data_IF_876655194880
#
_entry.id   IF_876655194880
#
_cell.length_a   1.000
_cell.length_b   1.000
_cell.length_c   1.000
_cell.angle_alpha   90.00
_cell.angle_beta   90.00
_cell.angle_gamma   90.00
#
_symmetry.space_group_name_H-M   'P 1'
#
loop_
_entity.id
_entity.type
_entity.pdbx_description
1 polymer ?
#
# COMPACT_ATOMS: atom_id res chain seq x y z
N UNK A 1 -19.36 -11.87 -5.10
CA UNK A 1 -18.00 -12.21 -5.86
C UNK A 1 -17.59 -13.50 -5.21
N UNK A 2 -17.04 -14.56 -6.20
CA UNK A 2 -16.28 -15.82 -5.42
C UNK A 2 -14.93 -15.31 -5.34
N UNK A 3 -14.37 -14.51 -5.72
CA UNK A 3 -12.96 -13.76 -4.66
C UNK A 3 -11.87 -14.72 -5.37
N UNK A 4 -11.70 -14.91 -6.63
CA UNK A 4 -10.34 -15.74 -7.53
C UNK A 4 -9.18 -15.17 -7.29
N UNK A 5 -7.91 -15.60 -6.93
CA UNK A 5 -6.40 -15.25 -7.33
C UNK A 5 -6.49 -16.23 -8.02
N UNK A 6 -5.57 -15.66 -9.21
CA UNK A 6 -4.94 -16.19 -10.14
C UNK A 6 -3.66 -16.04 -10.57
N UNK A 7 -2.32 -16.98 -10.16
CA UNK A 7 -0.65 -16.07 -10.24
C UNK A 7 -0.04 -16.75 -11.61
N UNK A 8 0.27 -15.47 -12.48
CA UNK A 8 0.81 -15.90 -13.61
C UNK A 8 2.18 -15.20 -13.40
N UNK A 9 3.11 -16.38 -14.41
CA UNK A 9 5.08 -16.12 -14.51
C UNK A 9 4.81 -14.85 -15.35
N UNK A 10 3.97 -14.33 -16.33
CA UNK A 10 4.08 -13.64 -17.18
C UNK A 10 2.96 -13.16 -18.80
N UNK A 11 2.72 -11.98 -18.87
CA UNK A 11 2.10 -11.73 -19.81
C UNK A 11 2.70 -11.29 -21.04
N UNK A 12 3.09 -13.03 -22.12
CA UNK A 12 3.10 -13.19 -23.38
C UNK A 12 2.27 -12.64 -24.61
N UNK A 13 2.38 -11.53 -24.44
CA UNK A 13 1.60 -10.56 -25.64
C UNK A 13 2.54 -11.16 -26.98
N UNK A 14 2.08 -11.54 -28.41
CA UNK A 14 2.60 -11.96 -29.66
C UNK A 14 2.78 -10.63 -30.00
N UNK A 15 3.50 -10.16 -30.55
CA UNK A 15 4.03 -8.91 -31.52
C UNK A 15 4.61 -7.90 -30.86
N UNK A 16 5.28 -6.59 -31.71
CA UNK A 16 6.16 -5.42 -31.17
C UNK A 16 5.27 -4.52 -30.75
N UNK A 17 4.03 -4.68 -31.22
CA UNK A 17 3.03 -3.51 -30.28
C UNK A 17 1.56 -4.20 -30.26
N UNK A 18 1.57 -4.76 -28.72
CA UNK A 18 0.46 -5.56 -28.19
C UNK A 18 -1.08 -4.49 -28.38
N UNK A 19 -1.64 -5.74 -28.84
CA UNK A 19 -3.09 -5.02 -28.67
C UNK A 19 -3.80 -5.13 -27.99
N UNK A 20 -5.13 -4.48 -27.50
CA UNK A 20 -6.00 -4.44 -26.74
C UNK A 20 -7.07 -5.72 -26.88
N UNK A 21 -6.82 -6.04 -28.29
CA UNK A 21 -7.45 -7.63 -28.63
C UNK A 21 -6.74 -8.96 -28.00
N UNK A 22 -5.13 -8.75 -27.98
CA UNK A 22 -4.37 -9.78 -27.74
C UNK A 22 -4.51 -10.34 -26.51
N UNK A 23 -4.70 -9.28 -25.63
CA UNK A 23 -4.50 -8.92 -23.41
C UNK A 23 -6.40 -9.60 -23.71
N UNK A 24 -7.52 -9.40 -24.44
CA UNK A 24 -9.00 -10.03 -24.13
C UNK A 24 -8.44 -11.72 -25.15
N UNK A 25 -8.07 -11.62 -25.56
CA UNK A 25 -8.09 -13.04 -26.49
C UNK A 25 -6.75 -14.40 -25.08
N UNK A 26 -6.35 -13.41 -25.00
CA UNK A 26 -5.22 -14.33 -23.66
C UNK A 26 -5.90 -13.80 -22.29
N UNK A 27 -6.72 -13.51 -21.99
CA UNK A 27 -7.67 -13.36 -20.55
C UNK A 27 -9.01 -14.54 -21.05
N UNK A 28 -9.14 -14.50 -22.06
CA UNK A 28 -9.96 -15.64 -23.00
C UNK A 28 -9.47 -16.85 -23.00
N UNK A 29 -8.13 -17.41 -22.75
CA UNK A 29 -7.32 -18.31 -22.62
C UNK A 29 -7.39 -19.07 -20.84
N UNK A 30 -7.50 -17.95 -20.25
CA UNK A 30 -7.44 -18.75 -18.80
C UNK A 30 -9.29 -18.39 -18.32
N UNK A 31 -10.09 -18.12 -19.05
CA UNK A 31 -11.16 -18.79 -19.02
C UNK A 31 -12.07 -17.50 -18.82
N UNK A 32 -13.73 -17.30 -18.24
CA UNK A 32 -14.36 -16.29 -17.70
C UNK A 32 -13.90 -15.88 -16.58
N UNK A 33 -13.08 -14.57 -16.58
CA UNK A 33 -12.89 -14.02 -15.47
C UNK A 33 -13.73 -12.89 -14.29
N UNK A 34 -14.57 -12.16 -15.50
CA UNK A 34 -15.53 -11.47 -15.15
C UNK A 34 -14.71 -10.11 -14.70
N UNK A 35 -15.22 -9.28 -14.05
CA UNK A 35 -14.11 -8.22 -13.66
C UNK A 35 -13.01 -8.35 -13.20
N UNK A 36 -11.88 -8.15 -13.66
CA UNK A 36 -10.72 -8.60 -13.58
C UNK A 36 -9.87 -6.88 -13.28
N UNK A 37 -8.71 -7.34 -11.76
CA UNK A 37 -7.82 -6.37 -11.55
C UNK A 37 -6.35 -7.32 -11.69
N UNK A 38 -5.51 -6.72 -12.59
CA UNK A 38 -4.22 -7.65 -13.09
C UNK A 38 -2.97 -6.75 -12.05
N UNK A 39 -2.28 -7.12 -11.10
CA UNK A 39 -1.61 -7.11 -10.69
C UNK A 39 -0.30 -7.09 -10.96
N UNK A 40 1.02 -6.08 -11.59
CA UNK A 40 2.27 -6.03 -12.19
C UNK A 40 2.89 -5.56 -11.47
N UNK A 41 4.48 -5.61 -11.76
CA UNK A 41 5.41 -5.21 -10.90
C UNK A 41 6.66 -4.47 -11.83
N UNK A 42 6.82 -4.83 -12.67
CA UNK A 42 6.99 -4.06 -14.45
C UNK A 42 6.57 -3.82 -15.24
N UNK A 43 6.05 -3.04 -16.24
CA UNK A 43 5.85 -3.35 -17.65
C UNK A 43 6.18 -2.24 -18.39
N UNK A 44 6.75 -2.94 -19.96
CA UNK A 44 6.79 -2.34 -21.03
C UNK A 44 5.34 -1.28 -21.43
N UNK A 45 5.55 0.16 -21.33
CA UNK A 45 4.72 1.18 -21.71
C UNK A 45 3.67 0.66 -22.81
N UNK A 46 4.12 0.06 -23.61
CA UNK A 46 2.74 -0.51 -24.61
C UNK A 46 1.92 -1.56 -24.05
N UNK A 47 2.35 -2.31 -23.42
CA UNK A 47 1.10 -3.51 -23.25
C UNK A 47 0.24 -2.80 -22.17
N UNK A 48 1.14 -1.86 -21.23
CA UNK A 48 0.03 -1.09 -20.14
C UNK A 48 -0.69 -0.16 -20.93
N UNK A 49 -0.74 0.34 -21.93
CA UNK A 49 -1.67 1.40 -22.49
C UNK A 49 -2.67 0.52 -23.42
N UNK A 50 -1.84 -0.63 -23.81
CA UNK A 50 -3.54 -1.88 -24.77
C UNK A 50 -4.34 -2.37 -23.63
N UNK A 51 -3.87 -2.65 -22.48
CA UNK A 51 -4.52 -3.13 -21.27
C UNK A 51 -5.59 -2.00 -20.36
N UNK A 52 -4.61 -1.13 -20.55
CA UNK A 52 -5.55 0.15 -20.00
C UNK A 52 -7.00 0.90 -20.52
N UNK A 53 -6.90 0.43 -21.61
CA UNK A 53 -8.29 0.64 -22.32
C UNK A 53 -10.08 -0.32 -22.15
N UNK A 54 -9.37 -1.39 -21.53
CA UNK A 54 -10.24 -2.57 -21.10
C UNK A 54 -11.42 -2.08 -20.33
N UNK A 55 -12.80 -1.80 -20.42
CA UNK A 55 -13.66 -1.60 -19.34
C UNK A 55 -13.60 -3.00 -18.21
N UNK A 56 -13.31 -4.21 -18.77
CA UNK A 56 -13.59 -5.09 -17.99
C UNK A 56 -12.27 -5.77 -17.11
N UNK A 57 -11.16 -4.41 -17.46
CA UNK A 57 -9.66 -4.96 -16.81
C UNK A 57 -9.38 -3.68 -15.99
N UNK A 58 -8.99 -4.02 -15.10
CA UNK A 58 -8.15 -2.53 -14.45
C UNK A 58 -6.58 -3.11 -13.57
N UNK A 59 -5.93 -2.04 -13.85
CA UNK A 59 -4.25 -2.30 -13.91
C UNK A 59 -3.59 -1.78 -12.73
N UNK A 60 -2.73 -2.44 -11.64
CA UNK A 60 -2.84 -2.16 -10.72
C UNK A 60 -1.16 -2.57 -10.67
N UNK A 61 -0.24 -1.63 -9.80
CA UNK A 61 1.19 -1.84 -8.79
C UNK A 61 0.95 -2.18 -7.84
N UNK A 62 1.95 -3.15 -7.27
CA UNK A 62 1.73 -3.61 -5.38
C UNK A 62 1.65 -2.63 -4.56
N UNK A 63 2.06 -1.27 -5.00
CA UNK A 63 1.91 0.13 -4.56
C UNK A 63 0.13 1.10 -4.78
N UNK A 64 0.03 0.84 -5.40
CA UNK A 64 -1.95 1.02 -5.98
C UNK A 64 -2.54 0.23 -5.58
N UNK A 65 -2.38 -0.61 -5.27
CA UNK A 65 -3.21 -1.91 -5.26
C UNK A 65 -3.91 -1.34 -3.63
N UNK A 66 -5.83 -1.15 -3.73
CA UNK A 66 -6.12 -0.62 -2.85
C UNK A 66 -7.32 -1.81 -2.39
N UNK A 67 -7.91 -2.02 -1.03
CA UNK A 67 -9.38 -2.70 -0.95
C UNK A 67 -10.18 -2.65 -1.36
N UNK A 68 -10.56 -1.85 -1.85
CA UNK A 68 -11.77 -1.69 -3.05
C UNK A 68 -11.64 -2.46 -4.54
N UNK A 69 -10.18 -2.35 -5.34
CA UNK A 69 -10.32 -3.22 -6.05
C UNK A 69 -10.05 -4.35 -5.89
N UNK A 70 -9.85 -5.19 -4.91
CA UNK A 70 -10.25 -6.51 -4.58
C UNK A 70 -11.13 -6.90 -4.21
N UNK A 71 -12.26 -5.92 -3.44
CA UNK A 71 -13.94 -5.87 -3.36
C UNK A 71 -14.69 -6.42 -4.41
N UNK A 72 -14.47 -5.33 -5.85
CA UNK A 72 -15.34 -5.34 -6.85
C UNK A 72 -14.75 -6.07 -7.97
N UNK A 73 -13.78 -6.85 -7.89
CA UNK A 73 -13.66 -7.64 -8.56
C UNK A 73 -13.65 -9.44 -8.42
N UNK A 74 -14.10 -10.01 -9.42
CA UNK A 74 -14.41 -11.66 -9.24
C UNK A 74 -12.88 -12.17 -9.61
N UNK A 75 -11.78 -11.64 -10.36
CA UNK A 75 -10.60 -12.47 -10.15
C UNK A 75 -9.74 -11.23 -10.17
N UNK A 76 -8.55 -11.53 -9.30
CA UNK A 76 -7.47 -10.90 -9.07
C UNK A 76 -6.27 -12.09 -9.72
N UNK A 77 -5.76 -11.05 -11.08
CA UNK A 77 -4.46 -11.63 -11.32
C UNK A 77 -3.71 -10.95 -11.21
N UNK A 78 -2.75 -11.90 -10.55
CA UNK A 78 -1.19 -11.00 -9.67
C UNK A 78 -0.15 -11.88 -10.33
N UNK A 79 0.91 -10.93 -10.91
CA UNK A 79 2.36 -11.39 -11.69
C UNK A 79 3.07 -11.72 -10.29
N UNK A 80 3.59 -13.22 -10.29
CA UNK A 80 4.92 -13.48 -9.80
C UNK A 80 5.52 -12.66 -8.89
N UNK A 81 6.51 -11.81 -9.54
CA UNK A 81 6.91 -10.68 -9.05
C UNK A 81 6.27 -9.59 -7.80
N UNK A 82 5.08 -9.33 -8.36
CA UNK A 82 4.40 -8.34 -7.89
C UNK A 82 3.79 -9.33 -6.46
N UNK A 83 3.50 -10.32 -6.53
CA UNK A 83 3.20 -11.08 -5.47
C UNK A 83 4.05 -10.74 -4.29
N UNK A 84 5.26 -10.92 -4.77
CA UNK A 84 6.48 -10.90 -3.60
C UNK A 84 6.66 -9.37 -3.31
N UNK A 85 6.37 -8.60 -4.10
CA UNK A 85 6.35 -7.42 -3.37
C UNK A 85 5.00 -7.04 -2.59
N UNK A 86 3.78 -7.61 -2.76
CA UNK A 86 2.74 -7.48 -1.98
C UNK A 86 3.19 -7.98 -0.49
N UNK A 87 3.57 -9.69 -0.75
CA UNK A 87 4.26 -10.09 0.38
C UNK A 87 5.02 -9.16 1.67
N UNK A 88 6.08 -8.97 0.56
CA UNK A 88 7.03 -7.94 1.66
C UNK A 88 6.21 -6.79 1.63
N UNK A 89 5.20 -6.05 0.77
CA UNK A 89 4.66 -5.12 1.60
C UNK A 89 3.74 -5.65 2.82
N UNK A 90 2.81 -7.07 3.03
CA UNK A 90 2.24 -6.44 3.95
C UNK A 90 3.06 -7.24 5.26
N UNK A 91 4.33 -7.81 5.04
CA UNK A 91 5.15 -8.11 6.28
C UNK A 91 5.66 -6.87 6.75
N UNK A 92 6.17 -5.75 5.88
CA UNK A 92 7.07 -4.71 6.02
C UNK A 92 6.40 -3.81 6.92
N UNK A 93 4.84 -3.26 6.54
CA UNK A 93 3.91 -2.34 6.80
C UNK A 93 4.14 -2.24 8.06
N UNK A 94 4.92 -1.08 8.38
CA UNK A 94 4.39 -0.47 9.69
C UNK A 94 3.36 0.01 9.94
N UNK A 95 2.54 -0.60 11.25
CA UNK A 95 1.12 0.27 11.66
C UNK A 95 0.64 1.60 10.98
N UNK A 96 -0.15 1.90 9.84
CA UNK A 96 -0.22 3.45 9.74
C UNK A 96 -1.07 4.12 10.66
N UNK A 97 -0.95 3.91 12.00
CA UNK A 97 -1.37 4.11 13.45
C UNK A 97 -0.44 4.11 14.68
N UNK A 98 0.77 2.97 14.35
CA UNK A 98 1.58 3.11 15.13
C UNK A 98 2.24 4.47 15.16
N UNK A 99 2.86 4.72 14.53
CA UNK A 99 4.04 6.17 14.91
C UNK A 99 2.60 7.23 15.54
N UNK A 100 1.47 7.29 15.59
CA UNK A 100 0.46 8.43 15.92
C UNK A 100 0.44 8.14 17.11
N UNK A 101 1.00 6.70 17.94
CA UNK A 101 0.96 6.71 19.46
C UNK A 101 2.53 6.93 20.06
N UNK A 102 3.54 6.39 19.38
CA UNK A 102 5.17 7.14 19.22
C UNK A 102 5.27 8.54 19.60
N UNK A 103 4.58 9.03 18.96
CA UNK A 103 4.46 10.49 18.13
C UNK A 103 3.92 11.62 19.72
N UNK A 104 2.62 10.87 20.33
CA UNK A 104 1.90 10.98 21.25
C UNK A 104 2.78 10.98 22.24
N UNK A 105 3.37 9.74 22.66
CA UNK A 105 4.29 9.36 23.97
C UNK A 105 5.19 9.84 23.92
N UNK A 106 6.46 10.40 23.02
CA UNK A 106 7.17 11.10 22.69
C UNK A 106 7.23 12.75 23.19
N UNK A 107 5.55 13.55 22.49
CA UNK A 107 5.48 14.48 23.44
C UNK A 107 4.94 14.94 24.78
N UNK A 108 4.28 13.56 25.38
CA UNK A 108 3.64 13.36 26.88
C UNK A 108 5.40 13.61 27.55
N UNK A 109 6.25 12.69 26.98
CA UNK A 109 7.36 12.69 27.72
C UNK A 109 8.31 13.77 27.63
N UNK A 110 7.78 14.44 26.63
CA UNK A 110 8.51 15.88 26.36
C UNK A 110 7.57 16.86 27.62
N UNK A 111 6.25 16.94 27.57
CA UNK A 111 5.60 17.73 28.27
C UNK A 111 5.78 17.47 30.36
N UNK A 112 5.93 16.22 30.70
CA UNK A 112 6.76 15.58 31.38
C UNK A 112 7.80 16.23 32.22
N UNK A 113 8.62 16.28 31.06
CA UNK A 113 10.26 17.19 31.48
C UNK A 113 10.26 18.78 31.68
N UNK A 114 9.46 19.45 31.17
CA UNK A 114 9.30 20.95 31.51
C UNK A 114 8.48 21.14 32.58
N UNK A 115 7.83 20.25 33.48
CA UNK A 115 6.89 20.53 34.41
C UNK A 115 8.17 20.70 35.56
N UNK A 116 9.50 20.04 35.73
CA UNK A 116 9.75 19.57 36.99
C UNK A 116 10.91 20.71 37.08
N UNK A 117 11.41 21.52 36.08
CA UNK A 117 12.37 22.62 36.17
C UNK A 117 11.46 23.86 36.47
N UNK A 118 10.10 24.10 36.16
CA UNK A 118 9.52 25.21 37.23
C UNK A 118 9.27 25.12 38.91
N UNK A 119 8.85 23.67 38.98
CA UNK A 119 8.17 23.87 40.56
C UNK A 119 9.51 24.00 41.61
N UNK A 120 10.83 23.76 40.57
CA UNK A 120 12.49 23.46 41.72
C UNK A 120 12.61 24.97 41.95
N UNK A 121 12.48 25.79 41.01
CA UNK A 121 12.84 27.39 41.15
C UNK A 121 12.11 27.95 42.01
N UNK A 122 10.73 27.73 41.64
CA UNK A 122 9.84 28.31 42.79
C UNK A 122 10.33 28.22 44.87
N UNK A 123 10.77 27.00 45.13
CA UNK A 123 11.48 26.52 46.29
C UNK A 123 12.19 26.64 46.83
N UNK A 124 13.31 27.41 46.08
CA UNK A 124 14.56 27.97 46.36
C UNK A 124 14.53 29.53 46.77
N UNK A 125 13.45 30.36 46.32
CA UNK A 125 13.22 31.35 46.74
C UNK A 125 12.56 31.80 48.27
N UNK A 126 11.88 31.17 48.23
CA UNK A 126 10.93 31.18 49.77
C UNK A 126 11.72 31.05 51.04
N UNK A 127 13.36 30.76 51.04
CA UNK A 127 14.07 30.60 51.95
C UNK A 127 15.05 31.67 52.61
N UNK A 128 15.34 32.59 51.41
CA UNK A 128 15.97 34.10 51.52
C UNK A 128 15.30 34.80 52.18
N UNK A 129 14.36 35.15 52.88
CA UNK A 129 13.69 36.32 53.16
C UNK A 129 13.68 35.84 54.94
N UNK A 130 14.43 35.61 55.78
CA UNK A 130 13.91 35.27 57.15
C UNK A 130 15.56 35.08 57.74
N UNK A 131 16.40 36.20 57.15
CA UNK A 131 17.45 36.77 58.92
C UNK A 131 18.23 38.06 58.63
N UNK A 132 17.60 39.02 58.35
CA UNK A 132 18.05 40.27 58.79
C UNK A 132 17.16 41.16 58.77
#
# INVERSE_FOLDING_TARGET
>A
AEGRVLVVEGLKLNGDRPKTRDVVAWLGKIGDTGTTVFVWNEIDESAARAAANLPDLELRTPGSLRLSDVIDSDTLLVMRPALDALVARATNAPPKHAGAREDAAKREAAMAGEGATAREAATSSSRETVNA
#
